data_IF_259929320057
#
_entry.id   IF_259929320057
#
_cell.length_a   1.000
_cell.length_b   1.000
_cell.length_c   1.000
_cell.angle_alpha   90.00
_cell.angle_beta   90.00
_cell.angle_gamma   90.00
#
_symmetry.space_group_name_H-M   'P 1'
#
loop_
_entity.id
_entity.type
_entity.pdbx_description
1 polymer ?
#
# COMPACT_ATOMS: atom_id res chain seq x y z
N UNK A 1 -15.71 -3.52 -20.22
CA UNK A 1 -15.00 -3.42 -18.73
C UNK A 1 -14.29 -4.53 -18.70
N UNK A 2 -12.70 -4.05 -18.50
CA UNK A 2 -11.47 -5.04 -18.50
C UNK A 2 -11.33 -5.67 -17.42
N UNK A 3 -11.39 -7.45 -17.29
CA UNK A 3 -11.07 -7.95 -16.15
C UNK A 3 -10.32 -7.70 -14.89
N UNK A 4 -10.93 -7.18 -13.90
CA UNK A 4 -10.00 -6.87 -12.26
C UNK A 4 -9.57 -9.15 -12.22
N UNK A 5 -9.45 -9.31 -13.28
CA UNK A 5 -9.36 -11.42 -12.70
C UNK A 5 -7.58 -11.13 -12.74
N UNK A 6 -6.25 -10.28 -13.47
CA UNK A 6 -5.15 -10.50 -13.37
C UNK A 6 -4.57 -10.07 -12.28
N UNK A 7 -4.76 -10.36 -11.55
CA UNK A 7 -4.12 -9.54 -10.23
C UNK A 7 -3.97 -11.37 -9.12
N UNK A 8 -3.36 -12.42 -10.38
CA UNK A 8 -3.34 -13.29 -9.60
C UNK A 8 -2.62 -14.19 -8.53
N UNK A 9 -1.97 -13.32 -7.68
CA UNK A 9 -0.65 -13.31 -6.76
C UNK A 9 -0.78 -12.41 -6.06
N UNK A 10 -2.09 -12.65 -4.57
CA UNK A 10 -2.46 -12.11 -3.44
C UNK A 10 -0.82 -12.17 -2.61
N UNK A 11 -0.41 -11.42 -1.89
CA UNK A 11 0.66 -11.47 -0.51
C UNK A 11 0.10 -12.81 0.20
N UNK A 12 1.31 -13.37 0.50
CA UNK A 12 0.91 -14.09 1.81
C UNK A 12 -0.69 -13.97 3.07
N UNK A 13 -0.84 -14.51 3.89
CA UNK A 13 -1.73 -13.83 4.78
C UNK A 13 -0.60 -13.52 6.05
N UNK A 14 0.55 -13.75 6.27
CA UNK A 14 1.64 -13.14 7.14
C UNK A 14 2.43 -12.36 6.67
N UNK A 15 2.39 -11.52 5.64
CA UNK A 15 2.60 -10.17 4.95
C UNK A 15 1.90 -9.19 5.00
N UNK A 16 0.40 -9.75 5.07
CA UNK A 16 -0.93 -9.01 5.15
C UNK A 16 -0.72 -8.31 6.91
N UNK A 17 -0.84 -9.49 7.52
CA UNK A 17 -1.26 -9.17 8.86
C UNK A 17 0.36 -8.00 9.14
N UNK A 18 1.87 -8.79 9.36
CA UNK A 18 2.70 -7.23 9.08
C UNK A 18 2.68 -6.16 8.87
N UNK A 19 2.10 -6.17 7.47
CA UNK A 19 1.58 -4.46 6.83
C UNK A 19 0.94 -3.92 7.74
N UNK A 20 -0.55 -4.53 7.79
CA UNK A 20 -1.17 -3.87 8.35
C UNK A 20 -1.24 -3.13 9.79
N UNK A 21 -0.08 -4.20 10.71
CA UNK A 21 0.10 -3.49 12.02
C UNK A 21 0.66 -2.03 11.91
N UNK A 22 1.70 -1.76 10.89
CA UNK A 22 2.02 -0.34 10.45
C UNK A 22 0.83 0.78 11.02
N UNK A 23 -0.12 0.45 10.75
CA UNK A 23 -1.31 1.69 10.55
C UNK A 23 -1.26 2.14 12.64
N UNK A 24 -0.50 0.62 13.58
CA UNK A 24 0.01 1.54 14.60
C UNK A 24 0.99 2.50 14.83
N UNK A 25 1.79 2.28 14.10
CA UNK A 25 3.05 3.34 14.02
C UNK A 25 2.74 4.67 14.20
N UNK A 26 1.53 4.89 12.65
CA UNK A 26 1.02 5.91 12.19
C UNK A 26 0.32 6.93 13.46
N UNK A 27 0.02 6.15 14.75
CA UNK A 27 -0.92 6.94 15.90
C UNK A 27 0.41 7.71 16.76
N UNK A 28 1.69 7.41 16.56
CA UNK A 28 2.85 7.98 17.60
C UNK A 28 3.11 9.45 17.15
N UNK A 29 2.76 10.13 18.32
CA UNK A 29 2.77 11.78 18.30
C UNK A 29 4.18 12.68 17.76
N UNK A 30 5.30 11.46 17.41
CA UNK A 30 6.73 12.31 17.18
C UNK A 30 7.07 11.16 16.14
N UNK A 31 6.12 11.01 14.95
CA UNK A 31 6.57 9.71 14.11
C UNK A 31 7.01 10.56 13.15
N UNK A 32 8.44 9.82 13.06
CA UNK A 32 9.44 9.53 11.66
C UNK A 32 8.63 9.53 10.37
N UNK A 33 8.09 9.80 9.71
CA UNK A 33 6.84 9.35 8.39
C UNK A 33 7.81 8.88 7.22
N UNK A 34 9.32 9.38 7.26
CA UNK A 34 10.12 9.02 6.56
C UNK A 34 10.91 7.66 6.77
N UNK A 35 11.20 7.66 8.28
CA UNK A 35 11.75 6.46 8.42
C UNK A 35 10.92 5.19 8.54
N UNK A 36 9.41 5.62 8.83
CA UNK A 36 8.08 4.47 8.80
C UNK A 36 8.15 4.32 7.02
N UNK A 37 8.07 5.28 6.31
CA UNK A 37 7.98 4.17 4.63
C UNK A 37 9.47 3.69 4.42
N UNK A 38 10.43 4.01 4.61
CA UNK A 38 11.96 3.14 4.35
C UNK A 38 11.57 1.75 5.33
N UNK A 39 11.29 1.39 6.64
CA UNK A 39 10.89 0.24 6.93
C UNK A 39 10.31 -0.39 6.82
N UNK A 40 8.60 0.02 6.05
CA UNK A 40 7.55 -0.23 5.35
C UNK A 40 7.94 -0.57 3.83
N UNK A 41 8.94 -0.13 3.50
CA UNK A 41 9.39 -0.57 2.20
C UNK A 41 10.63 -1.47 2.19
N UNK A 42 10.99 -2.06 3.11
CA UNK A 42 12.11 -2.77 3.56
C UNK A 42 11.19 -4.24 3.50
N UNK A 43 10.11 -4.36 4.83
CA UNK A 43 9.08 -5.37 4.92
C UNK A 43 8.34 -5.63 3.89
N UNK A 44 7.95 -4.98 2.92
CA UNK A 44 7.36 -5.37 1.41
C UNK A 44 8.63 -5.97 0.53
N UNK A 45 9.57 -5.48 0.48
CA UNK A 45 10.57 -6.72 -0.08
C UNK A 45 10.52 -7.49 0.49
N UNK A 46 11.25 -7.46 1.55
CA UNK A 46 11.67 -9.14 2.37
C UNK A 46 10.42 -9.44 2.32
N UNK A 47 8.68 -9.62 2.37
CA UNK A 47 7.72 -10.27 2.38
C UNK A 47 7.50 -10.44 0.21
N UNK A 48 8.29 -9.56 0.13
CA UNK A 48 7.58 -10.35 -1.69
C UNK A 48 6.29 -9.83 -1.54
N UNK A 49 5.82 -8.94 -1.48
CA UNK A 49 4.62 -7.92 -1.09
C UNK A 49 3.93 -7.64 -2.72
N UNK A 50 3.67 -8.35 -3.59
CA UNK A 50 3.32 -8.69 -4.70
C UNK A 50 4.28 -7.69 -5.90
N UNK A 51 5.61 -7.32 -5.21
CA UNK A 51 6.38 -6.52 -6.35
C UNK A 51 7.20 -7.48 -7.61
N UNK A 52 6.71 -8.73 -7.95
CA UNK A 52 7.09 -9.20 -8.87
C UNK A 52 5.93 -9.41 -10.28
N UNK A 53 4.61 -8.62 -9.48
CA UNK A 53 3.77 -8.12 -10.32
C UNK A 53 3.58 -7.14 -10.65
N UNK A 54 3.46 -7.06 -12.13
CA UNK A 54 3.66 -5.33 -12.79
C UNK A 54 2.19 -5.12 -12.56
N UNK A 55 1.72 -4.06 -11.72
CA UNK A 55 0.61 -3.17 -12.26
C UNK A 55 0.39 -1.78 -12.38
N UNK A 56 1.81 -1.67 -12.95
CA UNK A 56 1.69 0.00 -13.18
C UNK A 56 0.38 0.66 -14.36
N UNK A 57 0.02 -0.54 -15.19
CA UNK A 57 -0.73 0.21 -15.93
C UNK A 57 -1.68 0.37 -15.29
N UNK A 58 -2.60 -0.78 -14.23
CA UNK A 58 -3.79 -0.54 -13.15
C UNK A 58 -3.23 0.40 -12.67
N UNK A 59 -2.42 1.05 -11.80
CA UNK A 59 -2.06 2.28 -10.95
C UNK A 59 -2.17 3.57 -12.07
N UNK A 60 -1.70 3.58 -13.01
CA UNK A 60 -1.89 4.28 -13.73
C UNK A 60 -3.13 5.02 -14.24
N UNK A 61 -3.95 4.08 -14.51
CA UNK A 61 -5.41 3.86 -15.03
C UNK A 61 -6.42 4.02 -13.65
N UNK A 62 -6.27 3.57 -12.58
CA UNK A 62 -6.74 3.24 -11.17
C UNK A 62 -6.60 3.73 -9.85
N UNK A 63 -5.50 3.02 -9.81
CA UNK A 63 -4.73 3.31 -8.84
C UNK A 63 -4.60 4.21 -7.63
N UNK A 64 -4.02 5.23 -9.17
CA UNK A 64 -3.87 7.20 -9.07
C UNK A 64 -5.35 7.57 -8.00
N UNK A 65 -6.21 7.50 -7.93
CA UNK A 65 -7.48 7.98 -7.50
C UNK A 65 -7.20 7.76 -6.07
N UNK A 66 -6.73 6.06 -5.61
CA UNK A 66 -7.00 6.18 -4.44
C UNK A 66 -5.76 7.01 -3.55
N UNK A 67 -4.98 7.43 -4.15
CA UNK A 67 -3.71 8.44 -3.84
C UNK A 67 -4.23 9.86 -3.91
N UNK A 68 -5.46 10.30 -4.31
CA UNK A 68 -6.11 11.65 -4.55
C UNK A 68 -7.12 11.90 -3.66
N UNK A 69 -7.93 10.58 -3.40
CA UNK A 69 -9.01 9.99 -2.42
C UNK A 69 -8.64 9.35 -1.82
N UNK A 70 -8.52 9.05 -0.26
CA UNK A 70 -8.14 7.94 0.01
C UNK A 70 -9.38 8.05 0.87
N UNK A 71 -10.59 8.16 0.74
CA UNK A 71 -11.58 7.73 1.39
C UNK A 71 -12.16 6.55 0.27
N UNK A 72 -11.55 6.29 -0.57
CA UNK A 72 -11.58 4.97 -1.85
C UNK A 72 -10.97 3.77 -0.84
N UNK A 73 -10.03 4.18 -0.37
CA UNK A 73 -10.10 2.65 0.92
C UNK A 73 -11.23 2.39 1.63
N UNK A 74 -11.57 3.16 1.92
CA UNK A 74 -12.84 2.37 3.21
C UNK A 74 -13.53 1.44 2.62
N UNK A 75 -13.61 0.94 1.26
CA UNK A 75 -14.36 0.07 0.83
C UNK A 75 -13.73 -1.01 -0.56
N UNK A 76 -12.11 -0.79 -0.35
CA UNK A 76 -11.45 -1.25 -1.48
C UNK A 76 -11.65 -2.63 -1.32
N UNK A 77 -11.33 -3.67 -2.33
CA UNK A 77 -10.84 -4.62 -2.20
C UNK A 77 -9.83 -5.08 -2.06
N UNK A 78 -9.00 -6.10 -1.57
CA UNK A 78 -8.12 -6.77 -0.62
C UNK A 78 -6.97 -6.29 -2.04
N UNK A 79 -7.21 -6.80 -2.98
CA UNK A 79 -6.58 -7.02 -4.53
C UNK A 79 -6.24 -5.44 -4.84
N UNK A 80 -6.45 -4.63 -4.61
CA UNK A 80 -6.46 -3.20 -5.06
C UNK A 80 -5.95 -2.69 -3.71
N UNK A 81 -5.69 -3.06 -2.51
CA UNK A 81 -5.11 -2.55 -1.73
C UNK A 81 -3.61 -2.81 -1.84
N UNK A 82 -4.08 -3.95 -2.20
CA UNK A 82 -2.29 -4.75 -2.30
C UNK A 82 -1.33 -4.06 -3.12
N UNK A 83 -2.48 -4.11 -4.19
CA UNK A 83 -2.16 -3.34 -6.11
C UNK A 83 -1.11 -1.76 -5.13
N UNK A 84 -1.97 -0.95 -4.56
CA UNK A 84 -1.55 0.04 -4.38
C UNK A 84 -0.19 0.24 -3.46
N UNK A 85 -0.42 -0.61 -2.57
CA UNK A 85 0.81 -0.71 -1.80
C UNK A 85 1.92 -1.55 -2.40
N UNK A 86 2.02 -2.15 -3.36
CA UNK A 86 2.95 -2.89 -3.74
C UNK A 86 3.47 -1.76 -4.96
N UNK A 87 2.69 -1.03 -5.74
CA UNK A 87 3.02 -0.44 -6.90
C UNK A 87 3.91 1.01 -6.34
N UNK A 88 2.84 1.32 -5.36
CA UNK A 88 3.75 2.75 -4.63
C UNK A 88 4.95 2.67 -4.03
N UNK A 89 5.24 1.77 -3.52
CA UNK A 89 6.82 1.33 -2.90
C UNK A 89 7.66 0.49 -4.02
N UNK A 90 7.24 0.20 -5.71
CA UNK A 90 8.38 0.14 -6.25
C UNK A 90 9.26 1.29 -6.38
N UNK A 91 9.21 2.51 -6.57
CA UNK A 91 9.80 3.80 -6.79
C UNK A 91 10.83 4.14 -5.76
N UNK A 92 12.21 4.17 -6.23
CA UNK A 92 12.94 4.49 -5.35
C UNK A 92 13.65 5.67 -4.57
N UNK A 93 12.72 6.85 -4.89
CA UNK A 93 12.96 8.23 -3.87
C UNK A 93 11.71 8.17 -2.68
N UNK A 94 12.27 7.64 -2.04
CA UNK A 94 11.30 7.55 -0.77
C UNK A 94 10.86 9.30 -0.22
N UNK A 95 11.80 10.09 -0.39
CA UNK A 95 11.31 11.66 -0.28
C UNK A 95 10.12 12.34 -1.26
N UNK A 96 9.79 11.90 -2.73
CA UNK A 96 9.09 12.14 -3.44
C UNK A 96 7.92 10.87 -2.82
N UNK A 97 8.07 9.60 -2.58
CA UNK A 97 6.93 9.26 -2.02
C UNK A 97 6.50 9.67 -0.62
N UNK A 98 7.24 10.71 0.19
CA UNK A 98 6.56 11.02 1.14
C UNK A 98 5.56 12.15 0.50
N UNK A 99 6.09 12.77 -0.44
CA UNK A 99 4.93 14.07 -1.41
C UNK A 99 3.33 12.96 -1.80
N UNK A 100 3.89 12.20 -2.54
CA UNK A 100 2.72 11.51 -3.47
C UNK A 100 2.05 10.43 -1.86
N UNK A 101 2.49 10.19 -1.34
CA UNK A 101 1.75 9.41 -0.19
C UNK A 101 1.57 9.86 1.03
N UNK A 102 0.84 11.02 0.96
CA UNK A 102 0.18 11.73 2.84
C UNK A 102 0.32 10.08 3.52
N UNK A 103 0.38 10.86 5.35
CA UNK A 103 0.65 9.77 5.92
C UNK A 103 -0.95 9.48 6.26
N UNK A 104 -1.80 10.32 6.31
CA UNK A 104 -3.11 9.75 6.29
C UNK A 104 -3.98 8.99 5.10
N UNK A 105 -3.31 9.29 3.61
CA UNK A 105 -3.72 7.92 2.91
C UNK A 105 -2.93 6.73 2.59
N UNK A 106 -1.99 6.53 3.74
CA UNK A 106 -1.38 5.55 3.78
C UNK A 106 -1.78 4.97 5.73
N UNK A 107 -2.20 5.76 6.05
CA UNK A 107 -3.17 5.49 7.85
C UNK A 107 -4.71 4.13 6.99
N UNK A 108 -5.44 4.94 5.75
CA UNK A 108 -6.42 4.43 5.41
C UNK A 108 -6.44 3.25 5.00
N UNK A 109 -5.52 3.05 3.90
CA UNK A 109 -4.94 2.15 3.25
C UNK A 109 -4.60 0.43 4.24
N UNK A 110 -3.84 0.83 5.18
CA UNK A 110 -3.30 0.35 5.97
C UNK A 110 -4.01 -0.29 6.95
N UNK A 111 -5.54 0.67 7.37
CA UNK A 111 -6.82 0.33 8.47
C UNK A 111 -7.47 -0.60 7.61
N UNK A 112 -7.19 -0.25 6.35
CA UNK A 112 -8.74 -1.14 5.26
C UNK A 112 -7.74 -2.69 5.42
N UNK A 113 -6.48 -2.57 4.87
CA UNK A 113 -5.60 -3.87 4.83
C UNK A 113 -5.95 -4.83 6.50
N UNK A 114 -5.74 -3.78 7.78
CA UNK A 114 -6.55 -4.24 9.04
C UNK A 114 -7.83 -5.26 9.13
N UNK A 115 -8.63 -4.66 8.24
CA UNK A 115 -9.94 -5.63 8.39
C UNK A 115 -9.99 -7.25 7.22
N UNK A 116 -8.79 -7.41 6.92
CA UNK A 116 -8.76 -8.71 5.79
C UNK A 116 -6.92 -9.48 6.75
N UNK A 117 -6.95 -8.98 8.04
CA UNK A 117 -6.58 -10.24 9.07
C UNK A 117 -7.72 -11.25 9.70
#
# INVERSE_FOLDING_TARGET
>A
MQNTHCLEHLPSQDAIDLIADYHHELKQKNLNYQHLLEKLKKDLCRLGFMLNVDNKIWMETRGNDYLRNPKLFNYAPLTCICAVLSEIFKEDDLAELAEKLPAITLKKALLRLNEFK
#
